data_IF_919508962536
#
_entry.id   IF_919508962536
#
_cell.length_a   1.000
_cell.length_b   1.000
_cell.length_c   1.000
_cell.angle_alpha   90.00
_cell.angle_beta   90.00
_cell.angle_gamma   90.00
#
_symmetry.space_group_name_H-M   'P 1'
#
loop_
_entity.id
_entity.type
_entity.pdbx_description
1 polymer ?
#
# COMPACT_ATOMS: atom_id res chain seq x y z
N UNK A 1 -3.60 5.87 -2.25
CA UNK A 1 -2.44 4.82 -2.50
C UNK A 1 -1.41 5.67 -2.67
N UNK A 2 -0.42 5.43 -2.91
CA UNK A 2 1.33 5.67 -2.59
C UNK A 2 1.70 5.74 -3.92
N UNK A 3 2.53 7.02 -4.45
CA UNK A 3 3.08 6.67 -5.25
C UNK A 3 4.68 6.46 -5.33
N UNK A 4 5.30 5.64 -6.02
CA UNK A 4 6.88 5.54 -6.11
C UNK A 4 7.40 5.39 -6.91
N UNK A 5 8.84 5.10 -7.30
CA UNK A 5 9.65 4.78 -8.52
C UNK A 5 10.76 3.81 -8.03
N UNK A 6 11.17 3.56 -8.70
CA UNK A 6 12.28 2.62 -8.48
C UNK A 6 13.55 3.58 -8.81
N UNK A 7 14.52 3.53 -7.04
CA UNK A 7 15.48 4.82 -7.09
C UNK A 7 16.94 4.24 -7.99
N UNK A 8 16.63 2.53 -8.53
CA UNK A 8 17.90 2.46 -9.24
C UNK A 8 17.59 1.83 -10.90
N UNK A 9 16.41 2.08 -11.50
CA UNK A 9 16.10 1.97 -12.57
C UNK A 9 15.50 3.13 -13.03
N UNK A 10 15.85 4.02 -13.85
CA UNK A 10 15.27 5.37 -14.11
C UNK A 10 14.70 4.58 -15.35
N UNK A 11 14.31 3.86 -16.07
CA UNK A 11 13.44 3.36 -16.96
C UNK A 11 12.16 3.11 -16.74
N UNK A 12 12.19 2.74 -15.50
CA UNK A 12 10.76 2.40 -14.97
C UNK A 12 10.16 3.12 -14.67
N UNK A 13 9.39 3.07 -15.33
CA UNK A 13 7.41 4.36 -14.78
C UNK A 13 7.17 4.21 -13.36
N UNK A 14 7.63 5.24 -12.86
CA UNK A 14 6.83 5.57 -11.33
C UNK A 14 5.23 4.90 -11.86
N UNK A 15 4.77 4.66 -10.27
CA UNK A 15 3.50 3.52 -10.06
C UNK A 15 2.68 4.28 -9.14
N UNK A 16 1.28 3.54 -8.83
CA UNK A 16 0.40 3.88 -7.18
C UNK A 16 0.41 2.48 -7.02
N UNK A 17 0.50 2.54 -6.00
CA UNK A 17 0.62 1.33 -5.23
C UNK A 17 -0.36 1.43 -3.71
N UNK A 18 -1.00 0.12 -2.79
CA UNK A 18 -1.46 0.64 -2.11
C UNK A 18 -0.37 0.19 -1.04
N UNK A 19 -0.72 0.86 0.66
CA UNK A 19 0.39 0.85 1.32
C UNK A 19 0.50 -0.47 1.80
N UNK A 20 1.80 -0.95 2.56
CA UNK A 20 2.47 -2.08 2.83
C UNK A 20 3.81 -2.33 2.67
N UNK A 21 4.27 -3.01 3.53
CA UNK A 21 5.29 -3.87 3.26
C UNK A 21 5.58 -5.35 4.12
N UNK A 22 6.53 -5.56 4.38
CA UNK A 22 6.91 -6.89 4.95
C UNK A 22 6.59 -7.08 6.31
N UNK A 23 6.27 -8.72 6.31
CA UNK A 23 5.88 -9.40 7.79
C UNK A 23 6.89 -9.19 8.42
N UNK A 24 7.20 -8.65 9.81
CA UNK A 24 8.29 -9.17 10.81
C UNK A 24 8.00 -10.30 11.41
N UNK A 25 8.93 -10.18 12.44
CA UNK A 25 9.05 -12.04 12.77
C UNK A 25 8.26 -11.67 14.31
N UNK A 26 7.37 -12.90 14.27
CA UNK A 26 6.18 -12.74 15.67
C UNK A 26 5.25 -11.65 15.59
N UNK A 27 4.65 -10.64 14.03
CA UNK A 27 3.56 -10.34 13.53
C UNK A 27 2.38 -11.14 12.64
N UNK A 28 1.52 -10.89 13.07
CA UNK A 28 0.40 -11.89 11.57
C UNK A 28 0.46 -10.62 10.57
N UNK A 29 -0.78 -10.90 9.57
CA UNK A 29 -0.62 -10.32 8.80
C UNK A 29 -1.13 -8.58 8.73
N UNK A 30 -2.57 -8.98 9.81
CA UNK A 30 -3.26 -7.83 10.16
C UNK A 30 -2.53 -6.93 11.00
N UNK A 31 -1.53 -7.10 11.92
CA UNK A 31 -0.47 -6.53 12.44
C UNK A 31 0.29 -5.77 11.78
N UNK A 32 1.44 -6.44 10.72
CA UNK A 32 1.88 -5.85 9.54
C UNK A 32 1.27 -4.66 8.91
N UNK A 33 0.11 -5.36 8.52
CA UNK A 33 -0.79 -4.16 7.28
C UNK A 33 -1.10 -3.06 8.31
N UNK A 34 -1.57 -2.75 9.46
CA UNK A 34 -1.62 -1.67 10.39
C UNK A 34 -0.63 -0.53 10.30
N UNK A 35 0.61 -1.69 11.19
CA UNK A 35 1.89 -0.96 11.32
C UNK A 35 2.20 -0.37 9.87
N UNK A 36 2.14 -0.72 8.65
CA UNK A 36 2.66 -0.49 7.40
C UNK A 36 1.82 0.90 6.88
N UNK A 37 0.51 0.98 7.82
CA UNK A 37 -0.31 1.90 6.96
C UNK A 37 0.13 2.85 7.71
N UNK A 38 0.72 2.72 9.36
CA UNK A 38 0.56 3.87 10.11
C UNK A 38 2.07 4.51 9.36
N UNK A 39 2.95 3.56 8.89
CA UNK A 39 4.37 4.79 8.97
C UNK A 39 4.33 4.93 7.56
N UNK A 40 3.85 4.61 6.35
CA UNK A 40 3.64 4.84 4.91
C UNK A 40 2.82 5.96 5.20
N UNK A 41 1.94 6.60 6.10
CA UNK A 41 0.65 7.10 5.17
C UNK A 41 0.40 8.16 6.64
N UNK A 42 0.69 7.70 7.99
CA UNK A 42 0.57 8.42 9.31
C UNK A 42 -1.08 8.09 9.43
N UNK A 43 -1.74 7.42 8.83
CA UNK A 43 -3.14 7.23 9.30
C UNK A 43 -2.48 5.98 10.43
N UNK A 44 -3.66 6.69 11.95
CA UNK A 44 -3.52 5.48 12.75
C UNK A 44 -4.73 5.64 13.63
N UNK A 45 -6.04 6.15 13.08
CA UNK A 45 -7.04 6.18 13.47
C UNK A 45 -8.09 5.26 12.41
N UNK A 46 -8.06 3.87 12.81
CA UNK A 46 -8.66 2.74 11.63
C UNK A 46 -8.94 1.93 12.15
N UNK A 47 -9.92 1.09 11.55
CA UNK A 47 -10.52 -0.34 11.74
C UNK A 47 -9.89 -1.31 10.95
N UNK A 48 -8.76 -2.47 11.41
CA UNK A 48 -8.56 -3.33 10.31
C UNK A 48 -9.20 -4.35 9.76
N UNK A 49 -9.69 -4.70 8.96
CA UNK A 49 -10.60 -6.15 8.22
C UNK A 49 -9.79 -7.36 8.27
N UNK A 50 -10.41 -8.11 7.49
CA UNK A 50 -10.63 -9.12 6.99
C UNK A 50 -9.28 -9.34 5.83
N UNK A 51 -8.71 -10.16 5.52
CA UNK A 51 -8.13 -10.50 4.37
C UNK A 51 -8.75 -10.50 3.26
N UNK A 52 -9.32 -9.80 1.87
CA UNK A 52 -9.70 -9.78 1.05
C UNK A 52 -8.91 -10.25 -0.34
N UNK A 53 -7.32 -10.09 -0.59
CA UNK A 53 -7.12 -10.54 -2.03
C UNK A 53 -5.76 -11.29 -1.14
N UNK A 54 -5.31 -12.44 -1.85
CA UNK A 54 -4.46 -12.73 -1.48
C UNK A 54 -3.61 -13.30 -3.05
N UNK A 55 -2.36 -13.02 -3.14
CA UNK A 55 -1.65 -12.77 -4.11
C UNK A 55 0.04 -13.63 -4.28
N UNK A 56 0.75 -14.40 -5.68
CA UNK A 56 2.05 -14.55 -5.43
C UNK A 56 2.79 -13.38 -6.72
N UNK A 57 3.34 -12.84 -6.09
CA UNK A 57 4.28 -11.70 -7.35
C UNK A 57 6.04 -11.96 -7.19
N UNK A 58 6.26 -11.17 -8.65
CA UNK A 58 7.92 -11.28 -8.74
C UNK A 58 8.56 -10.21 -9.17
N UNK A 59 9.41 -9.96 -8.75
CA UNK A 59 9.51 -7.93 -8.82
C UNK A 59 10.96 -7.78 -8.79
N UNK A 60 11.46 -6.45 -9.62
CA UNK A 60 12.94 -6.04 -9.05
C UNK A 60 12.21 -4.64 -8.48
N UNK A 61 13.28 -4.58 -7.51
CA UNK A 61 13.00 -3.07 -6.85
C UNK A 61 14.32 -3.10 -6.22
N UNK A 62 14.93 -1.65 -6.37
CA UNK A 62 16.16 -1.12 -5.86
C UNK A 62 17.12 -1.87 -6.08
N UNK A 63 17.21 -2.94 -7.00
CA UNK A 63 18.25 -3.48 -7.08
C UNK A 63 18.49 -5.48 -6.75
N UNK A 64 17.15 -5.34 -6.13
CA UNK A 64 17.17 -6.54 -5.36
C UNK A 64 15.49 -6.95 -6.39
N UNK A 65 15.77 -8.95 -6.16
CA UNK A 65 14.55 -9.53 -6.80
C UNK A 65 13.94 -9.91 -5.49
N UNK A 66 12.27 -9.96 -5.68
CA UNK A 66 11.42 -9.86 -4.61
C UNK A 66 10.69 -11.39 -5.03
N UNK A 67 10.53 -12.22 -4.42
CA UNK A 67 9.59 -13.28 -4.71
C UNK A 67 8.67 -13.09 -3.27
N UNK A 68 7.39 -12.55 -3.38
CA UNK A 68 6.54 -12.12 -2.62
C UNK A 68 5.09 -13.11 -2.48
N UNK A 69 4.83 -13.34 -1.45
CA UNK A 69 3.03 -13.69 -1.09
C UNK A 69 2.79 -12.63 -0.24
N UNK A 70 1.51 -12.55 -1.08
CA UNK A 70 1.00 -11.14 -0.71
C UNK A 70 -0.20 -11.01 0.23
N UNK A 71 -0.80 -10.86 1.25
CA UNK A 71 -2.26 -10.63 1.70
C UNK A 71 -2.66 -9.08 2.00
N UNK A 72 -3.64 -8.78 1.53
CA UNK A 72 -4.26 -7.68 0.94
C UNK A 72 -5.05 -7.18 2.04
N UNK A 73 -5.46 -6.76 3.03
CA UNK A 73 -6.25 -6.58 4.35
C UNK A 73 -7.46 -5.19 3.74
N UNK A 74 -8.69 -5.14 4.00
CA UNK A 74 -9.11 -3.68 4.09
C UNK A 74 -9.05 -2.76 5.20
N UNK A 75 -9.26 -1.74 5.29
CA UNK A 75 -8.90 -1.29 6.44
C UNK A 75 -9.87 0.22 6.37
N UNK A 76 -10.53 0.51 7.33
CA UNK A 76 -12.16 1.67 7.51
C UNK A 76 -11.07 3.18 8.70
N UNK A 77 -11.41 3.63 7.88
CA UNK A 77 -11.31 5.01 8.76
C UNK A 77 -11.70 6.28 8.04
N UNK A 78 -11.56 7.39 8.44
CA UNK A 78 -12.32 8.72 8.23
C UNK A 78 -11.86 9.72 7.73
N UNK A 79 -10.82 8.73 6.90
CA UNK A 79 -9.91 9.86 5.79
C UNK A 79 -8.30 10.43 6.60
N UNK A 80 -7.72 11.50 6.43
CA UNK A 80 -6.75 11.77 6.90
C UNK A 80 -5.98 12.50 5.51
N UNK A 81 -4.70 13.14 6.16
CA UNK A 81 -3.77 13.73 5.80
C UNK A 81 -2.52 12.55 5.46
N UNK A 82 -1.92 12.37 4.41
CA UNK A 82 -0.77 11.38 4.28
C UNK A 82 0.36 12.50 5.20
N UNK A 83 0.86 11.67 5.73
CA UNK A 83 1.91 12.16 6.59
C UNK A 83 2.78 11.17 7.15
N UNK A 84 3.82 10.62 6.20
CA UNK A 84 4.86 9.53 6.19
C UNK A 84 5.32 9.80 7.60
N UNK A 85 5.71 8.64 8.19
CA UNK A 85 5.95 8.42 9.82
C UNK A 85 7.39 8.11 9.89
N UNK A 86 7.71 6.52 9.48
CA UNK A 86 9.06 5.83 9.66
C UNK A 86 9.21 4.63 7.98
N UNK A 87 9.33 6.02 7.15
CA UNK A 87 9.86 4.88 5.97
C UNK A 87 11.52 4.53 6.03
N UNK A 88 11.74 3.19 5.28
CA UNK A 88 13.00 2.74 5.61
C UNK A 88 13.24 3.28 4.33
N UNK A 89 15.38 3.36 4.32
CA UNK A 89 15.92 4.05 3.32
C UNK A 89 15.69 3.85 1.94
N UNK A 90 15.26 2.61 1.36
CA UNK A 90 14.99 2.27 0.33
C UNK A 90 13.30 3.12 -0.20
N UNK A 91 12.02 2.74 1.14
CA UNK A 91 10.92 3.45 0.69
C UNK A 91 11.16 5.00 0.50
N UNK A 92 12.03 5.67 1.26
CA UNK A 92 12.14 7.35 1.54
C UNK A 92 12.83 7.58 -0.32
N UNK A 93 13.84 6.71 -0.05
CA UNK A 93 14.24 7.01 -1.59
C UNK A 93 13.34 7.15 -2.58
N UNK A 94 12.34 5.73 -2.90
CA UNK A 94 10.92 5.41 -3.82
C UNK A 94 9.78 6.85 -3.42
N UNK A 95 9.84 6.94 -2.51
CA UNK A 95 8.35 7.65 -2.39
C UNK A 95 8.37 8.79 -2.96
N UNK A 96 7.34 9.03 -3.97
CA UNK A 96 6.96 10.10 -4.62
C UNK A 96 5.92 11.38 -4.02
N UNK A 97 5.33 10.48 -3.31
CA UNK A 97 3.70 11.20 -2.84
C UNK A 97 2.86 10.29 -2.44
N UNK A 98 1.60 10.78 -1.90
CA UNK A 98 0.31 9.62 -2.01
C UNK A 98 -0.71 10.84 -2.36
N UNK A 99 -1.96 10.15 -2.10
CA UNK A 99 -3.47 10.54 -2.93
C UNK A 99 -4.30 9.75 -1.85
N UNK A 100 -5.65 10.01 -1.87
CA UNK A 100 -6.61 9.53 -2.13
C UNK A 100 -7.52 9.37 -3.45
N UNK A 101 -8.34 7.80 -3.56
CA UNK A 101 -8.79 7.71 -5.07
C UNK A 101 -10.10 7.17 -4.79
N UNK A 102 -10.79 7.79 -5.79
CA UNK A 102 -12.57 7.33 -5.73
C UNK A 102 -11.56 6.14 -6.43
N UNK A 103 -13.23 5.36 -6.61
CA UNK A 103 -13.47 4.04 -7.07
C UNK A 103 -13.70 4.60 -8.96
N UNK A 104 -14.29 5.46 -8.93
CA UNK A 104 -14.09 5.90 -10.09
C UNK A 104 -12.63 6.47 -10.87
N UNK A 105 -12.00 7.24 -10.36
CA UNK A 105 -10.65 7.43 -10.40
C UNK A 105 -10.09 5.98 -11.01
N UNK A 106 -9.68 5.09 -9.98
CA UNK A 106 -9.31 3.73 -10.40
C UNK A 106 -9.76 3.06 -11.64
N UNK A 107 -11.14 2.89 -11.75
CA UNK A 107 -11.73 2.41 -12.71
C UNK A 107 -12.63 3.42 -13.85
N UNK A 108 -12.30 3.82 -14.74
CA UNK A 108 -12.95 4.75 -15.48
C UNK A 108 -14.09 4.26 -16.49
N UNK A 109 -15.09 4.49 -16.22
CA UNK A 109 -16.44 3.81 -16.68
C UNK A 109 -16.77 3.13 -17.43
N UNK A 110 -17.10 1.71 -16.64
CA UNK A 110 -17.76 0.09 -17.73
C UNK A 110 -17.44 -0.45 -16.66
N UNK A 111 -16.39 -0.55 -15.96
CA UNK A 111 -16.56 -1.66 -14.61
C UNK A 111 -16.64 -1.65 -13.36
N UNK A 112 -18.39 -1.91 -12.83
CA UNK A 112 -18.72 -1.68 -11.90
C UNK A 112 -17.65 -2.96 -10.73
N UNK A 113 -17.77 -2.57 -10.18
CA UNK A 113 -17.01 -3.29 -8.82
C UNK A 113 -16.81 -2.17 -7.75
N UNK A 114 -17.95 -2.42 -6.72
CA UNK A 114 -18.22 -1.79 -5.41
C UNK A 114 -18.17 -0.42 -5.39
N UNK A 115 -19.51 0.07 -4.74
CA UNK A 115 -19.97 1.34 -4.55
C UNK A 115 -20.18 1.38 -2.92
N UNK A 116 -19.78 1.94 -1.90
CA UNK A 116 -19.61 2.93 -0.61
C UNK A 116 -18.60 2.02 0.42
N UNK A 117 -17.94 3.28 0.91
CA UNK A 117 -16.96 3.14 1.66
C UNK A 117 -15.51 3.79 1.62
N UNK A 118 -15.32 4.82 2.43
CA UNK A 118 -13.90 5.11 2.04
C UNK A 118 -12.96 3.88 2.66
N UNK A 119 -12.47 3.10 1.87
CA UNK A 119 -11.44 1.96 2.21
C UNK A 119 -10.27 2.31 2.02
N UNK A 120 -9.22 2.44 2.77
CA UNK A 120 -7.58 2.05 2.57
C UNK A 120 -7.55 0.79 3.00
N UNK A 121 -6.71 0.50 1.70
CA UNK A 121 -6.76 -1.58 1.60
C UNK A 121 -5.01 -0.95 1.79
N UNK A 122 -4.71 -2.22 2.86
CA UNK A 122 -2.88 -2.23 3.42
C UNK A 122 -2.25 -3.08 2.79
N UNK A 123 -1.50 -3.60 1.95
CA UNK A 123 -0.71 -4.35 1.39
C UNK A 123 0.09 -5.36 2.64
N UNK A 124 0.38 -6.39 2.99
CA UNK A 124 1.13 -7.41 3.74
C UNK A 124 2.04 -8.24 2.72
#
# INVERSE_FOLDING_TARGET
MVNAEDPLDPYKPAWWEIPGGGIDWGEDSAAAAGRELVEETGIDDFEMGPVVWTQHVQFTFGGYFFDSHEKIHVAWCDGGEYRPRHLEALEAAAFMGARWWTLDDLFPRGQAVFRRGRAAVARC
#
